data_IF_582881516445
#
_entry.id   IF_582881516445
#
_cell.length_a   1.000
_cell.length_b   1.000
_cell.length_c   1.000
_cell.angle_alpha   90.00
_cell.angle_beta   90.00
_cell.angle_gamma   90.00
#
_symmetry.space_group_name_H-M   'P 1'
#
loop_
_entity.id
_entity.type
_entity.pdbx_description
1 polymer ?
#
# COMPACT_ATOMS: atom_id res chain seq x y z
N UNK A 1 -13.70 14.86 -32.32
CA UNK A 1 -14.01 14.07 -31.20
C UNK A 1 -13.23 12.84 -31.34
N UNK A 2 -12.17 12.70 -31.40
CA UNK A 2 -11.77 11.47 -31.31
C UNK A 2 -11.18 10.87 -29.50
N UNK A 3 -12.41 10.17 -29.60
CA UNK A 3 -12.77 10.03 -28.11
C UNK A 3 -11.92 8.28 -28.41
N UNK A 4 -10.31 8.33 -27.44
CA UNK A 4 -9.10 7.67 -27.46
C UNK A 4 -9.50 6.28 -26.44
N UNK A 5 -10.05 5.47 -26.58
CA UNK A 5 -10.02 4.18 -24.81
C UNK A 5 -8.98 3.25 -25.52
N UNK A 6 -8.70 2.80 -24.02
CA UNK A 6 -7.73 1.39 -23.92
C UNK A 6 -8.14 0.96 -22.58
N UNK A 7 -8.33 -0.60 -22.69
CA UNK A 7 -8.43 -1.53 -21.91
C UNK A 7 -7.20 -2.55 -21.91
N UNK A 8 -7.02 -2.66 -19.91
CA UNK A 8 -5.64 -3.50 -20.27
C UNK A 8 -6.16 -4.67 -18.61
N UNK A 9 -5.28 -5.27 -19.19
CA UNK A 9 -4.75 -6.51 -17.38
C UNK A 9 -3.75 -5.87 -17.37
N UNK A 10 -3.48 -4.93 -16.16
CA UNK A 10 -2.07 -4.38 -15.27
C UNK A 10 -1.60 -5.48 -14.56
N UNK A 11 -0.20 -5.61 -14.42
CA UNK A 11 0.10 -6.23 -13.30
C UNK A 11 0.76 -5.61 -12.32
N UNK A 12 0.41 -5.51 -11.09
CA UNK A 12 0.12 -4.62 -9.76
C UNK A 12 1.63 -5.05 -9.24
N UNK A 13 2.62 -4.32 -8.87
CA UNK A 13 3.44 -5.07 -7.70
C UNK A 13 3.32 -3.58 -6.79
N UNK A 14 4.08 -3.92 -5.00
CA UNK A 14 4.33 -3.20 -4.11
C UNK A 14 2.53 -2.48 -3.45
N UNK A 15 1.60 -2.64 -4.27
CA UNK A 15 0.14 -2.34 -3.74
C UNK A 15 -0.01 -0.90 -4.66
N UNK A 16 0.28 -0.65 -5.72
CA UNK A 16 0.61 0.91 -6.50
C UNK A 16 0.24 0.31 -7.89
N UNK A 17 0.27 1.06 -8.46
CA UNK A 17 0.47 1.34 -9.83
C UNK A 17 0.14 2.98 -10.09
N UNK A 18 1.25 3.35 -11.39
CA UNK A 18 1.29 4.66 -11.35
C UNK A 18 1.06 5.26 -12.92
N UNK A 19 1.04 7.04 -12.45
CA UNK A 19 1.12 8.06 -13.99
C UNK A 19 2.98 8.30 -13.73
N UNK A 20 3.64 7.51 -14.95
CA UNK A 20 4.43 7.66 -15.24
C UNK A 20 4.84 8.45 -16.41
N UNK A 21 6.08 9.61 -16.27
CA UNK A 21 6.01 10.60 -17.20
C UNK A 21 7.64 9.87 -17.68
N UNK A 22 7.81 8.96 -17.91
CA UNK A 22 8.86 8.65 -18.82
C UNK A 22 8.41 8.19 -20.39
N UNK A 23 9.16 8.79 -21.29
CA UNK A 23 8.93 8.83 -22.28
C UNK A 23 9.39 7.08 -23.49
N UNK A 24 8.89 7.42 -24.33
CA UNK A 24 9.23 6.03 -24.66
C UNK A 24 10.57 6.03 -25.47
N UNK A 25 11.42 5.00 -24.86
CA UNK A 25 12.74 4.76 -25.24
C UNK A 25 13.50 5.73 -24.40
N UNK A 26 13.63 6.62 -23.30
CA UNK A 26 14.18 6.82 -22.07
C UNK A 26 15.02 6.34 -21.46
N UNK A 27 16.00 6.33 -21.18
CA UNK A 27 16.81 5.22 -20.15
C UNK A 27 16.28 5.63 -18.86
N UNK A 28 16.06 6.26 -18.29
CA UNK A 28 15.62 6.92 -16.60
C UNK A 28 14.17 7.21 -16.75
N UNK A 29 13.14 7.59 -16.07
CA UNK A 29 12.12 8.61 -15.34
C UNK A 29 12.87 9.45 -15.37
N UNK A 30 12.20 10.93 -15.65
CA UNK A 30 12.62 12.02 -14.66
C UNK A 30 12.33 12.42 -13.70
N UNK A 31 13.38 13.07 -12.96
CA UNK A 31 13.09 13.24 -11.49
C UNK A 31 11.85 14.45 -11.41
N UNK A 32 11.07 13.78 -10.29
CA UNK A 32 9.92 14.16 -10.01
C UNK A 32 9.67 15.26 -9.10
N UNK A 33 8.68 16.72 -9.57
CA UNK A 33 9.08 18.00 -9.04
C UNK A 33 7.60 18.62 -9.29
N UNK A 34 7.18 18.78 -7.80
CA UNK A 34 7.14 18.93 -6.78
C UNK A 34 7.24 17.14 -6.42
N UNK A 35 8.26 16.65 -5.19
CA UNK A 35 7.78 15.38 -5.15
C UNK A 35 6.02 14.62 -4.92
N UNK A 36 5.99 13.48 -5.21
CA UNK A 36 4.80 13.29 -5.02
C UNK A 36 4.29 12.86 -3.69
N UNK A 37 3.23 13.41 -3.17
CA UNK A 37 3.09 13.71 -1.73
C UNK A 37 1.84 11.86 -1.28
N UNK A 38 1.58 12.16 -0.55
CA UNK A 38 0.54 10.42 -0.15
C UNK A 38 -0.78 10.72 -1.07
N UNK A 39 -1.60 9.58 -0.83
CA UNK A 39 -2.94 9.53 -1.19
C UNK A 39 -3.68 9.91 -0.02
N UNK A 40 -4.14 11.29 0.27
CA UNK A 40 -4.92 11.58 0.94
C UNK A 40 -6.37 11.23 1.06
N UNK A 41 -6.88 11.17 -0.39
CA UNK A 41 -8.41 10.92 -0.27
C UNK A 41 -8.28 9.21 -0.45
N UNK A 42 -7.61 8.22 -0.21
CA UNK A 42 -7.60 7.14 0.06
C UNK A 42 -7.31 6.39 -1.26
N UNK A 43 -7.15 7.11 -2.71
CA UNK A 43 -6.86 6.33 -4.02
C UNK A 43 -6.08 6.77 -4.91
N UNK A 44 -5.61 8.09 -5.31
CA UNK A 44 -4.43 8.86 -5.97
C UNK A 44 -3.78 9.84 -5.53
N UNK A 45 -2.93 9.88 -5.45
CA UNK A 45 -1.85 11.21 -5.23
C UNK A 45 -1.33 11.80 -6.55
N UNK A 46 -1.44 13.08 -6.87
CA UNK A 46 -0.75 13.30 -7.76
C UNK A 46 0.05 14.68 -7.74
N UNK A 47 0.82 14.46 -8.68
CA UNK A 47 1.67 16.11 -8.79
C UNK A 47 2.18 15.85 -10.13
N UNK A 48 3.18 17.19 -10.51
CA UNK A 48 3.19 17.41 -11.82
C UNK A 48 4.11 15.86 -12.81
N UNK A 49 4.04 16.39 -13.76
CA UNK A 49 4.15 14.77 -14.47
C UNK A 49 4.19 13.39 -13.83
N UNK A 50 3.54 13.10 -12.47
CA UNK A 50 3.74 12.00 -12.09
C UNK A 50 2.68 11.69 -10.95
N UNK A 51 2.21 10.33 -10.66
CA UNK A 51 0.78 10.28 -9.57
C UNK A 51 0.67 8.62 -9.63
N UNK A 52 0.62 8.40 -8.16
CA UNK A 52 -0.08 6.97 -7.69
C UNK A 52 -1.09 6.55 -7.53
N UNK A 53 -1.32 5.70 -7.76
CA UNK A 53 -2.58 5.21 -7.20
C UNK A 53 -2.95 3.80 -6.81
N UNK A 54 -3.01 3.87 -5.17
CA UNK A 54 -2.99 2.05 -4.62
C UNK A 54 -4.14 1.35 -4.54
N UNK A 55 -4.04 0.52 -4.54
CA UNK A 55 -4.67 -1.09 -4.94
C UNK A 55 -5.11 -1.25 -3.54
N UNK A 56 -5.71 -2.62 -3.35
CA UNK A 56 -6.18 -3.10 -2.52
C UNK A 56 -5.68 -4.58 -2.07
N UNK A 57 -5.04 -5.09 -3.38
CA UNK A 57 -3.71 -6.14 -3.71
C UNK A 57 -2.79 -5.56 -3.04
N UNK A 58 -1.68 -6.35 -2.71
CA UNK A 58 -0.06 -5.58 -2.84
C UNK A 58 0.61 -6.02 -4.58
N UNK A 59 0.47 -7.67 -4.96
CA UNK A 59 0.34 -7.99 -5.75
C UNK A 59 -0.64 -8.81 -6.71
N UNK A 60 -0.41 -8.56 -8.18
CA UNK A 60 -1.44 -9.35 -8.67
C UNK A 60 -1.70 -8.67 -9.93
N UNK A 61 -3.11 -9.18 -10.84
CA UNK A 61 -3.43 -8.78 -12.18
C UNK A 61 -4.51 -7.44 -11.83
N UNK A 62 -4.90 -6.60 -12.25
CA UNK A 62 -6.33 -5.68 -12.23
C UNK A 62 -6.97 -5.13 -13.58
N UNK A 63 -7.73 -5.14 -13.61
CA UNK A 63 -8.39 -4.43 -14.68
C UNK A 63 -8.50 -3.03 -14.97
N UNK A 64 -7.85 -2.33 -15.98
CA UNK A 64 -7.72 -1.06 -16.24
C UNK A 64 -9.01 -0.55 -17.28
N UNK A 65 -9.51 0.21 -17.46
CA UNK A 65 -9.82 0.98 -18.60
C UNK A 65 -9.51 2.90 -18.57
N UNK A 66 -9.26 3.09 -19.75
CA UNK A 66 -9.01 4.59 -19.72
C UNK A 66 -9.83 5.12 -20.98
N UNK A 67 -9.96 6.17 -20.63
CA UNK A 67 -10.92 7.16 -21.59
C UNK A 67 -9.58 8.63 -21.23
N UNK A 68 -10.11 8.95 -22.87
CA UNK A 68 -8.99 10.52 -22.88
C UNK A 68 -10.60 11.10 -24.10
N UNK A 69 -10.86 12.11 -23.07
CA UNK A 69 -12.15 13.00 -23.38
C UNK A 69 -11.54 14.11 -24.11
N UNK A 70 -12.16 15.28 -24.59
CA UNK A 70 -12.41 16.35 -25.36
C UNK A 70 -12.68 17.17 -24.30
N UNK A 71 -13.77 17.25 -23.77
CA UNK A 71 -14.15 17.89 -22.35
C UNK A 71 -14.88 17.03 -20.93
N UNK A 72 -15.42 17.97 -20.26
CA UNK A 72 -15.28 16.87 -18.93
C UNK A 72 -16.67 16.01 -19.07
N UNK A 73 -16.75 14.61 -18.54
CA UNK A 73 -17.97 14.26 -19.15
C UNK A 73 -19.17 14.53 -18.90
N UNK A 74 -20.26 14.54 -19.49
CA UNK A 74 -21.59 14.79 -19.48
C UNK A 74 -22.46 14.06 -18.52
N UNK A 75 -21.68 13.34 -17.94
CA UNK A 75 -22.23 12.82 -16.75
C UNK A 75 -22.77 13.17 -15.64
N UNK A 76 -23.64 13.76 -14.93
CA UNK A 76 -24.06 14.86 -13.78
C UNK A 76 -23.98 13.61 -12.27
N UNK A 77 -23.92 11.92 -13.07
CA UNK A 77 -23.70 11.10 -12.02
C UNK A 77 -22.01 10.69 -11.70
N UNK A 78 -21.48 11.87 -11.08
CA UNK A 78 -19.73 11.35 -11.12
C UNK A 78 -19.07 9.41 -11.21
N UNK A 79 -20.62 8.86 -9.74
CA UNK A 79 -20.18 7.50 -10.54
C UNK A 79 -21.72 7.11 -10.70
N UNK A 80 -21.76 5.88 -11.22
CA UNK A 80 -22.88 5.29 -11.32
C UNK A 80 -22.53 4.44 -9.97
N UNK A 81 -23.71 3.38 -9.38
CA UNK A 81 -23.87 3.15 -7.71
C UNK A 81 -22.95 1.77 -7.51
N UNK A 82 -22.90 1.46 -9.16
CA UNK A 82 -21.95 0.15 -9.01
C UNK A 82 -19.80 0.30 -8.46
N UNK A 83 -19.41 1.86 -8.35
CA UNK A 83 -18.26 1.96 -8.25
C UNK A 83 -17.78 2.22 -6.54
N UNK A 84 -16.56 1.76 -5.86
CA UNK A 84 -16.94 1.87 -4.72
C UNK A 84 -16.40 3.51 -4.29
N UNK A 85 -15.07 3.94 -5.02
CA UNK A 85 -14.47 5.39 -5.15
C UNK A 85 -14.68 5.83 -6.25
N UNK A 86 -14.72 7.14 -6.02
CA UNK A 86 -14.72 8.32 -7.14
C UNK A 86 -13.61 9.07 -6.84
N UNK A 87 -13.01 9.56 -7.53
CA UNK A 87 -12.14 10.97 -7.09
C UNK A 87 -11.77 11.48 -8.21
N UNK A 88 -12.12 13.02 -8.31
CA UNK A 88 -11.31 13.91 -9.38
C UNK A 88 -10.61 14.95 -8.75
N UNK A 89 -9.88 14.78 -9.66
CA UNK A 89 -8.09 15.45 -9.35
C UNK A 89 -7.35 16.17 -10.41
N UNK A 90 -6.38 17.03 -10.24
CA UNK A 90 -6.02 17.41 -11.41
C UNK A 90 -4.54 16.98 -11.19
N UNK A 91 -4.35 16.59 -12.82
CA UNK A 91 -3.39 16.14 -13.39
C UNK A 91 -2.32 17.48 -13.72
N UNK A 92 -1.06 17.71 -14.07
CA UNK A 92 -0.45 18.51 -15.10
C UNK A 92 0.62 17.94 -15.66
N UNK A 93 0.84 17.90 -16.90
CA UNK A 93 1.78 17.26 -18.03
C UNK A 93 2.40 18.77 -18.32
N UNK A 94 4.01 18.24 -18.07
CA UNK A 94 4.96 19.44 -18.70
C UNK A 94 5.23 19.33 -19.79
N UNK A 95 5.76 17.88 -20.03
CA UNK A 95 6.13 17.24 -20.93
C UNK A 95 5.19 16.85 -22.75
N UNK A 96 4.00 16.60 -21.56
CA UNK A 96 2.97 16.29 -22.94
C UNK A 96 3.12 15.16 -23.10
N UNK A 97 3.81 14.14 -22.44
CA UNK A 97 3.87 12.93 -22.29
C UNK A 97 3.69 12.33 -21.09
N UNK A 98 2.52 11.12 -20.85
CA UNK A 98 2.79 10.62 -19.76
C UNK A 98 1.95 9.59 -20.07
N UNK A 99 1.74 8.21 -18.96
CA UNK A 99 1.21 7.09 -19.80
C UNK A 99 0.75 5.93 -18.11
N UNK A 100 0.07 5.44 -18.12
CA UNK A 100 -0.24 4.93 -16.94
C UNK A 100 0.52 3.25 -16.82
N UNK A 101 1.23 2.90 -15.89
CA UNK A 101 2.06 1.99 -15.72
C UNK A 101 2.26 1.26 -14.38
N UNK A 102 2.92 0.37 -14.21
CA UNK A 102 3.38 -0.61 -12.86
C UNK A 102 4.37 -1.90 -13.35
N UNK A 103 5.18 -1.10 -12.52
CA UNK A 103 6.75 -2.29 -12.78
C UNK A 103 7.33 -1.92 -14.23
N UNK A 104 7.23 -3.65 -14.81
CA UNK A 104 7.69 -3.69 -16.16
C UNK A 104 6.12 -3.47 -17.44
N UNK A 105 5.15 -2.97 -16.84
CA UNK A 105 3.95 -3.29 -17.74
C UNK A 105 3.67 -1.44 -17.82
N UNK A 106 3.11 -1.13 -18.71
CA UNK A 106 2.60 0.01 -19.14
C UNK A 106 1.62 -0.20 -20.24
N UNK A 107 0.58 1.02 -20.23
CA UNK A 107 -0.33 0.80 -20.93
C UNK A 107 -0.02 1.59 -22.27
N UNK A 108 0.01 1.19 -23.34
CA UNK A 108 1.09 2.16 -24.34
C UNK A 108 -0.22 3.38 -25.08
N UNK A 109 -0.89 3.79 -24.27
CA UNK A 109 -1.67 5.12 -24.21
C UNK A 109 -0.91 6.40 -23.74
N UNK A 110 -0.68 7.67 -24.31
CA UNK A 110 -0.19 8.73 -24.01
C UNK A 110 -1.35 9.37 -23.30
N UNK A 111 -1.78 9.64 -22.08
CA UNK A 111 -2.65 10.52 -21.37
C UNK A 111 -3.18 11.53 -21.43
N UNK A 112 -1.86 12.19 -21.90
CA UNK A 112 -1.16 13.93 -22.25
C UNK A 112 -1.96 13.68 -23.56
N UNK A 113 -2.81 13.41 -24.05
CA UNK A 113 -3.04 13.59 -25.65
C UNK A 113 -3.19 14.69 -26.29
N UNK A 114 -3.27 15.95 -25.70
CA UNK A 114 -3.31 16.80 -26.33
C UNK A 114 -1.74 18.16 -25.87
N UNK A 115 -1.09 17.10 -25.67
CA UNK A 115 0.21 18.04 -24.91
C UNK A 115 0.03 18.35 -24.10
N UNK A 116 1.19 19.14 -23.90
CA UNK A 116 1.72 19.67 -22.29
C UNK A 116 0.42 20.82 -22.08
N UNK A 117 -0.23 20.82 -20.89
CA UNK A 117 -1.32 21.20 -20.40
C UNK A 117 -1.52 20.38 -18.72
N UNK A 118 -2.98 21.37 -18.44
CA UNK A 118 -3.77 20.55 -16.99
C UNK A 118 -5.30 19.90 -17.79
N UNK A 119 -4.82 18.61 -17.19
CA UNK A 119 -5.85 17.67 -17.40
C UNK A 119 -6.32 17.75 -15.65
N UNK A 120 -8.32 17.13 -16.22
CA UNK A 120 -8.74 17.01 -15.07
C UNK A 120 -8.64 15.20 -15.18
N UNK A 121 -8.59 14.54 -13.98
CA UNK A 121 -8.91 12.98 -14.09
C UNK A 121 -9.73 12.88 -12.99
N UNK A 122 -10.80 11.83 -13.28
CA UNK A 122 -11.81 11.22 -13.00
C UNK A 122 -11.66 10.04 -12.60
N UNK A 123 -11.17 9.58 -11.64
CA UNK A 123 -10.70 7.73 -11.21
C UNK A 123 -11.77 6.80 -10.43
N UNK A 124 -12.67 5.70 -11.01
CA UNK A 124 -13.23 5.10 -10.58
C UNK A 124 -12.17 3.62 -9.62
N UNK A 125 -12.84 3.20 -8.87
CA UNK A 125 -11.91 2.11 -7.93
C UNK A 125 -13.26 1.48 -7.67
N UNK A 126 -13.67 0.04 -8.31
CA UNK A 126 -13.96 -1.59 -7.27
C UNK A 126 -13.77 -2.56 -7.18
N UNK A 127 -13.17 -3.17 -6.15
CA UNK A 127 -13.41 -4.29 -5.82
C UNK A 127 -11.87 -4.53 -5.07
N UNK A 128 -11.54 -3.18 -4.46
CA UNK A 128 -10.35 -3.10 -3.66
C UNK A 128 -10.51 -3.91 -1.99
N UNK A 129 -12.14 -4.08 -1.95
CA UNK A 129 -12.02 -4.81 -0.34
C UNK A 129 -12.14 -6.38 -0.91
N UNK A 130 -11.65 -7.04 -2.08
CA UNK A 130 -12.32 -8.11 -2.34
C UNK A 130 -11.34 -9.32 -1.59
N UNK A 131 -9.73 -8.96 -2.14
CA UNK A 131 -8.75 -9.60 -1.78
C UNK A 131 -7.72 -8.82 -0.80
N UNK A 132 -7.79 -8.12 -0.19
CA UNK A 132 -7.12 -7.06 0.73
C UNK A 132 -5.47 -7.78 1.16
N UNK A 133 -4.84 -7.02 0.35
CA UNK A 133 -3.34 -7.20 0.75
C UNK A 133 -2.95 -8.54 0.11
N UNK A 134 -3.77 -9.13 -1.16
CA UNK A 134 -3.46 -10.60 -1.33
C UNK A 134 -2.21 -10.06 -2.67
N UNK A 135 -0.84 -11.04 -2.34
CA UNK A 135 0.06 -11.11 -3.12
C UNK A 135 0.14 -12.29 -4.20
N UNK A 136 -0.58 -12.13 -5.03
CA UNK A 136 -0.92 -12.97 -6.51
C UNK A 136 0.41 -12.99 -7.59
N UNK A 137 0.76 -14.46 -7.88
CA UNK A 137 1.48 -14.58 -9.15
C UNK A 137 1.03 -14.24 -10.63
N UNK A 138 2.04 -13.42 -11.16
CA UNK A 138 2.04 -12.64 -12.58
C UNK A 138 0.67 -13.52 -13.31
N UNK A 139 0.72 -15.02 -13.24
CA UNK A 139 -0.14 -16.02 -14.21
C UNK A 139 -1.14 -16.13 -13.18
N UNK A 140 -1.46 -15.55 -12.27
CA UNK A 140 -2.96 -15.34 -11.62
C UNK A 140 -3.91 -14.77 -12.39
N UNK A 141 -5.25 -15.75 -12.84
CA UNK A 141 -6.36 -14.42 -13.62
C UNK A 141 -6.62 -13.58 -12.52
N UNK A 142 -6.88 -12.35 -13.56
CA UNK A 142 -7.18 -10.76 -12.99
C UNK A 142 -8.28 -10.86 -11.74
N UNK A 143 -7.69 -10.35 -10.90
CA UNK A 143 -8.80 -9.95 -9.08
C UNK A 143 -10.30 -9.23 -9.96
N UNK A 144 -10.59 -9.14 -8.50
CA UNK A 144 -12.44 -8.30 -8.83
C UNK A 144 -11.97 -7.13 -8.84
N UNK A 145 -10.94 -6.64 -8.63
CA UNK A 145 -10.37 -5.37 -8.94
C UNK A 145 -10.63 -4.46 -10.11
N UNK A 146 -10.88 -3.32 -10.18
CA UNK A 146 -10.94 -2.67 -10.99
C UNK A 146 -10.76 -0.99 -11.36
N UNK A 147 -10.06 -0.55 -12.26
CA UNK A 147 -10.02 0.99 -12.54
C UNK A 147 -10.98 1.47 -14.03
N UNK A 148 -11.22 2.89 -13.50
CA UNK A 148 -11.58 3.53 -14.56
C UNK A 148 -10.98 4.82 -14.66
N UNK A 149 -10.46 5.20 -15.82
CA UNK A 149 -9.71 6.71 -15.49
C UNK A 149 -10.64 7.48 -16.78
N UNK A 150 -11.20 8.63 -16.37
CA UNK A 150 -11.37 9.76 -17.55
C UNK A 150 -10.87 10.40 -17.36
N UNK A 151 -10.08 10.98 -18.44
CA UNK A 151 -9.13 12.08 -18.21
C UNK A 151 -9.67 13.01 -19.76
N UNK A 152 -9.60 14.61 -19.29
CA UNK A 152 -10.10 15.67 -20.34
C UNK A 152 -9.12 16.75 -20.19
N UNK A 153 -8.61 17.83 -21.07
CA UNK A 153 -8.35 19.04 -20.99
C UNK A 153 -9.02 20.25 -19.67
N UNK A 154 -8.55 20.43 -18.89
CA UNK A 154 -9.20 21.59 -18.27
C UNK A 154 -8.04 22.46 -17.53
N UNK A 155 -8.93 23.54 -17.31
CA UNK A 155 -8.13 24.17 -15.57
C UNK A 155 -8.15 23.66 -14.91
N UNK A 156 -6.92 23.68 -13.95
CA UNK A 156 -7.07 22.87 -12.35
C UNK A 156 -7.94 23.83 -11.64
N UNK A 157 -8.74 22.63 -11.12
CA UNK A 157 -9.84 23.13 -9.98
C UNK A 157 -9.32 22.15 -8.42
N UNK A 158 -9.94 22.45 -7.77
CA UNK A 158 -9.81 21.64 -6.45
C UNK A 158 -9.72 19.83 -6.66
N UNK A 159 -9.39 19.13 -5.60
CA UNK A 159 -10.25 17.75 -5.45
C UNK A 159 -11.29 17.61 -5.11
N UNK A 160 -12.19 16.35 -5.76
CA UNK A 160 -13.41 16.38 -5.38
C UNK A 160 -13.39 14.90 -4.75
N UNK A 161 -13.95 14.50 -3.75
CA UNK A 161 -13.75 13.01 -3.96
C UNK A 161 -15.66 12.48 -3.50
N UNK A 162 -15.93 12.08 -4.36
CA UNK A 162 -17.62 12.02 -5.01
C UNK A 162 -17.92 10.54 -4.44
N UNK A 163 -17.16 9.77 -4.12
CA UNK A 163 -17.56 8.56 -3.42
C UNK A 163 -16.37 8.00 -2.57
N UNK A 164 -16.50 7.76 -1.53
CA UNK A 164 -15.34 6.87 -0.77
C UNK A 164 -15.88 5.63 0.50
N UNK A 165 -16.22 4.59 0.26
CA UNK A 165 -16.76 3.63 0.50
C UNK A 165 -16.43 2.30 0.76
N UNK A 166 -15.28 2.24 0.19
CA UNK A 166 -14.30 0.84 0.29
C UNK A 166 -13.51 1.19 1.96
N UNK A 167 -13.22 0.10 2.22
CA UNK A 167 -12.22 -0.60 3.36
C UNK A 167 -10.78 -0.17 3.33
N UNK A 168 -10.21 -0.02 2.26
CA UNK A 168 -8.70 0.27 1.75
C UNK A 168 -8.93 1.95 2.48
N UNK A 169 -9.18 2.41 1.35
CA UNK A 169 -8.94 3.52 1.19
C UNK A 169 -9.68 4.80 2.83
N UNK A 170 -10.23 3.96 3.42
CA UNK A 170 -10.86 4.81 4.44
C UNK A 170 -10.04 4.29 5.40
N UNK A 171 -8.96 3.22 5.44
CA UNK A 171 -7.87 2.69 6.94
C UNK A 171 -7.13 4.18 6.40
N UNK A 172 -6.61 4.06 4.93
CA UNK A 172 -5.36 5.14 4.27
C UNK A 172 -5.79 6.52 4.79
N UNK A 173 -7.14 7.03 4.62
CA UNK A 173 -7.63 8.14 5.11
C UNK A 173 -7.31 8.62 6.67
N UNK A 174 -7.57 7.25 7.49
CA UNK A 174 -7.49 7.46 9.20
C UNK A 174 -6.03 7.60 9.35
N UNK A 175 -5.45 6.67 8.82
CA UNK A 175 -4.00 6.79 9.13
C UNK A 175 -3.28 7.63 9.02
N UNK A 176 -3.66 8.69 7.51
CA UNK A 176 -2.83 9.86 7.06
C UNK A 176 -3.80 11.30 7.89
N UNK A 177 -4.70 11.37 8.09
CA UNK A 177 -5.40 12.17 8.76
C UNK A 177 -4.80 12.34 10.25
N UNK A 178 -4.84 10.94 11.37
CA UNK A 178 -4.24 10.78 12.34
C UNK A 178 -2.76 11.14 12.37
N UNK A 179 -1.74 10.74 11.33
CA UNK A 179 -0.77 11.01 11.45
C UNK A 179 -0.29 12.48 10.80
N UNK A 180 -0.53 13.31 10.25
CA UNK A 180 -0.83 14.69 9.79
C UNK A 180 -0.90 15.65 11.45
N UNK A 181 -2.08 15.24 12.09
CA UNK A 181 -2.48 15.61 13.72
C UNK A 181 -1.02 15.31 14.58
N UNK A 182 -0.20 13.82 14.26
CA UNK A 182 0.51 13.54 15.30
C UNK A 182 2.01 14.75 15.09
N UNK A 183 1.84 15.33 13.91
CA UNK A 183 3.44 15.73 13.31
C UNK A 183 4.37 14.70 12.83
N UNK A 184 3.95 13.98 12.68
CA UNK A 184 4.35 12.95 11.85
C UNK A 184 5.58 12.78 10.62
N UNK A 185 6.67 12.85 10.55
CA UNK A 185 7.46 13.01 9.43
C UNK A 185 7.34 11.46 8.68
N UNK A 186 6.50 10.69 7.80
CA UNK A 186 5.92 9.16 7.78
C UNK A 186 5.79 9.26 6.23
N UNK A 187 6.13 7.91 5.84
CA UNK A 187 5.96 7.93 4.67
C UNK A 187 5.54 6.40 4.34
N UNK A 188 4.15 5.95 3.81
CA UNK A 188 4.17 4.71 3.64
C UNK A 188 4.91 4.20 3.23
N UNK A 189 6.14 3.92 2.07
CA UNK A 189 6.86 2.95 1.82
C UNK A 189 7.76 2.80 3.32
N UNK A 190 7.80 2.79 3.86
CA UNK A 190 8.55 2.52 5.39
C UNK A 190 7.70 1.38 5.82
N UNK A 191 6.41 0.53 5.66
CA UNK A 191 5.53 -0.59 5.73
C UNK A 191 5.93 -1.61 4.56
N UNK A 192 6.31 -2.95 5.49
CA UNK A 192 6.54 -3.84 4.79
C UNK A 192 5.32 -4.73 4.44
N UNK A 193 4.52 -5.25 3.78
CA UNK A 193 3.74 -6.16 3.11
C UNK A 193 2.46 -4.93 2.46
N UNK A 194 1.40 -5.59 3.25
CA UNK A 194 0.96 -6.74 3.47
C UNK A 194 1.36 -8.31 2.76
N UNK A 195 1.72 -8.68 3.66
CA UNK A 195 2.45 -10.37 3.76
C UNK A 195 1.56 -11.27 4.34
N UNK A 196 1.69 -12.64 3.33
CA UNK A 196 1.13 -13.56 3.68
C UNK A 196 1.77 -14.37 4.22
N UNK A 197 1.80 -14.60 5.71
CA UNK A 197 2.14 -15.53 6.57
C UNK A 197 2.03 -16.84 6.88
N UNK A 198 2.31 -18.15 6.36
CA UNK A 198 2.03 -18.99 6.79
C UNK A 198 2.31 -19.80 8.27
N UNK A 199 1.19 -20.01 8.92
CA UNK A 199 1.10 -20.26 10.45
C UNK A 199 0.98 -21.72 10.24
N UNK A 200 1.49 -22.38 11.65
CA UNK A 200 1.38 -23.71 12.03
C UNK A 200 1.38 -23.33 13.68
N UNK A 201 0.76 -24.27 14.33
CA UNK A 201 1.05 -24.37 15.70
C UNK A 201 0.11 -23.22 16.27
N UNK A 202 -0.01 -22.23 15.29
CA UNK A 202 -1.45 -20.59 15.89
C UNK A 202 0.27 -19.82 16.58
N UNK A 203 0.99 -19.66 15.63
CA UNK A 203 2.06 -18.65 15.75
C UNK A 203 2.87 -18.35 14.50
N UNK A 204 3.59 -17.09 15.08
CA UNK A 204 4.42 -16.48 14.14
C UNK A 204 6.02 -15.96 14.57
N UNK A 205 6.46 -15.33 14.45
CA UNK A 205 7.92 -14.88 14.72
C UNK A 205 8.58 -13.76 13.95
N UNK A 206 8.84 -12.81 14.83
CA UNK A 206 10.78 -12.12 14.75
C UNK A 206 11.75 -12.70 15.56
N UNK A 207 12.62 -13.16 14.63
CA UNK A 207 14.16 -13.50 14.96
C UNK A 207 14.94 -13.14 14.52
N UNK A 208 16.03 -13.47 15.26
CA UNK A 208 17.42 -13.13 15.44
C UNK A 208 18.05 -13.88 14.56
N UNK A 209 18.88 -14.04 13.72
CA UNK A 209 20.16 -15.20 13.46
C UNK A 209 20.51 -16.06 14.72
N UNK A 210 21.02 -15.59 15.76
CA UNK A 210 21.70 -16.18 16.68
C UNK A 210 20.30 -16.53 17.84
N UNK A 211 18.89 -16.67 17.41
CA UNK A 211 17.86 -17.04 18.44
C UNK A 211 18.10 -18.54 18.40
N UNK A 212 18.12 -18.62 20.24
CA UNK A 212 18.66 -20.16 20.37
C UNK A 212 17.32 -20.57 21.03
N UNK A 213 16.69 -20.01 21.66
CA UNK A 213 15.71 -20.73 22.85
C UNK A 213 14.11 -20.08 22.34
N UNK A 214 13.30 -20.45 21.77
CA UNK A 214 12.04 -19.91 22.20
C UNK A 214 11.24 -19.29 23.43
N UNK A 215 10.69 -18.43 23.41
CA UNK A 215 10.35 -17.93 24.62
C UNK A 215 8.92 -18.54 24.75
N UNK A 216 8.92 -18.77 26.03
CA UNK A 216 7.70 -19.88 26.62
C UNK A 216 6.12 -18.55 26.49
N UNK A 217 5.33 -19.67 25.67
CA UNK A 217 4.33 -18.52 25.14
C UNK A 217 3.19 -18.82 26.02
N UNK A 218 3.06 -16.98 26.76
CA UNK A 218 2.48 -16.20 27.59
C UNK A 218 1.15 -15.68 27.72
N UNK A 219 1.04 -15.86 26.38
CA UNK A 219 -0.46 -15.16 25.72
C UNK A 219 0.09 -14.12 24.15
N UNK A 220 -0.58 -13.13 23.73
CA UNK A 220 -1.04 -13.17 22.29
C UNK A 220 0.71 -12.22 22.16
N UNK A 221 1.21 -11.53 22.78
CA UNK A 221 3.17 -11.46 22.44
C UNK A 221 4.03 -11.90 23.59
N UNK A 222 4.58 -12.66 23.51
CA UNK A 222 6.07 -13.48 23.99
C UNK A 222 7.54 -12.95 23.91
N UNK A 223 8.43 -12.52 24.81
CA UNK A 223 9.56 -12.49 24.22
C UNK A 223 10.88 -12.75 24.95
N UNK A 224 12.04 -13.77 24.37
CA UNK A 224 13.16 -14.16 24.80
C UNK A 224 14.01 -13.36 24.36
N UNK A 225 15.42 -13.13 24.47
CA UNK A 225 16.92 -12.82 23.62
C UNK A 225 16.79 -13.30 22.58
N UNK A 226 16.64 -12.39 21.44
CA UNK A 226 16.51 -13.05 20.41
C UNK A 226 15.18 -13.19 19.16
N UNK A 227 14.21 -13.02 19.96
CA UNK A 227 13.23 -13.94 20.19
C UNK A 227 12.11 -13.37 20.26
N UNK A 228 11.04 -12.82 19.40
CA UNK A 228 9.42 -12.10 19.74
C UNK A 228 8.61 -13.06 19.20
N UNK A 229 7.68 -13.65 20.10
CA UNK A 229 6.69 -14.84 19.74
C UNK A 229 5.17 -14.42 19.65
N UNK A 230 4.57 -14.58 18.11
CA UNK A 230 3.17 -13.54 18.49
C UNK A 230 2.11 -15.27 18.39
N UNK A 231 1.30 -15.03 19.13
CA UNK A 231 0.27 -15.83 19.30
C UNK A 231 -0.89 -15.56 18.17
N UNK A 232 -1.68 -16.49 17.34
CA UNK A 232 -2.09 -16.58 16.62
C UNK A 232 -3.78 -16.86 16.90
N UNK A 233 -4.89 -16.16 16.76
CA UNK A 233 -6.70 -16.99 16.49
C UNK A 233 -6.41 -18.29 15.50
N UNK A 234 -5.47 -18.28 14.61
CA UNK A 234 -5.81 -19.07 13.38
C UNK A 234 -4.49 -20.40 13.66
N UNK A 235 -5.10 -21.42 14.06
CA UNK A 235 -3.65 -22.57 14.87
C UNK A 235 -3.14 -23.04 13.07
N UNK A 236 -3.58 -22.88 12.15
CA UNK A 236 -3.03 -23.46 11.02
C UNK A 236 -3.69 -22.94 9.71
N UNK A 237 -3.19 -22.91 9.17
CA UNK A 237 -3.26 -21.45 8.13
C UNK A 237 -2.52 -20.45 7.20
N UNK A 238 -3.10 -19.36 7.16
CA UNK A 238 -2.64 -17.88 6.71
C UNK A 238 -2.94 -16.58 7.43
N UNK A 239 -1.93 -15.98 7.82
CA UNK A 239 -3.00 -14.46 7.95
C UNK A 239 -1.89 -13.75 7.08
N UNK A 240 -2.44 -12.55 7.21
CA UNK A 240 -1.85 -10.90 6.54
C UNK A 240 -1.00 -10.53 8.24
N UNK A 241 0.41 -10.17 7.79
CA UNK A 241 1.15 -9.41 8.27
C UNK A 241 1.59 -8.51 7.83
N UNK A 242 1.71 -7.07 8.33
CA UNK A 242 2.78 -5.48 7.87
C UNK A 242 3.63 -5.38 8.86
N UNK A 243 4.43 -5.15 8.56
CA UNK A 243 5.71 -4.64 9.05
C UNK A 243 5.67 -3.26 9.24
N UNK A 244 5.82 -2.59 10.60
CA UNK A 244 6.32 -1.14 10.73
C UNK A 244 7.59 -0.61 11.03
N UNK A 245 8.59 -0.76 10.42
CA UNK A 245 10.11 -0.43 11.10
C UNK A 245 9.98 0.83 11.27
N UNK A 246 10.27 1.63 12.36
CA UNK A 246 10.21 2.89 12.87
C UNK A 246 11.96 3.39 13.18
N UNK A 247 12.68 4.12 13.49
CA UNK A 247 13.33 4.85 14.14
C UNK A 247 12.97 4.76 15.57
N UNK A 248 12.40 5.78 15.83
CA UNK A 248 11.47 6.30 16.89
C UNK A 248 10.05 5.39 17.64
N UNK A 249 9.59 5.04 18.23
CA UNK A 249 8.39 4.86 19.07
C UNK A 249 7.18 5.75 17.61
N UNK A 250 6.68 4.52 17.01
CA UNK A 250 5.52 5.34 15.93
C UNK A 250 4.18 5.40 16.54
N UNK A 251 4.01 5.79 18.10
CA UNK A 251 2.76 5.62 18.30
C UNK A 251 1.90 4.30 18.01
N UNK A 252 0.64 4.00 18.95
CA UNK A 252 -0.43 2.68 18.10
C UNK A 252 -0.64 3.31 16.87
N UNK A 253 -0.77 2.65 16.16
CA UNK A 253 -2.29 2.36 14.70
C UNK A 253 -3.36 2.87 15.04
N UNK A 254 -3.70 3.89 14.11
CA UNK A 254 -4.95 4.42 14.88
C UNK A 254 -6.09 3.90 14.27
N UNK A 255 -6.05 2.79 13.46
CA UNK A 255 -7.37 2.10 13.22
C UNK A 255 -7.91 0.90 14.52
N UNK A 256 -9.05 0.73 14.32
CA UNK A 256 -9.92 -0.22 15.21
C UNK A 256 -9.12 -1.42 15.19
N UNK A 257 -8.18 -1.94 16.13
CA UNK A 257 -7.72 -3.15 16.49
C UNK A 257 -8.17 -4.45 17.62
N UNK A 258 -8.50 -5.45 17.27
CA UNK A 258 -9.40 -6.31 18.72
C UNK A 258 -8.05 -6.62 19.68
N UNK A 259 -7.00 -6.81 19.55
CA UNK A 259 -6.43 -6.70 20.51
C UNK A 259 -3.99 -5.90 19.95
N UNK A 260 -4.21 -5.34 20.93
CA UNK A 260 -2.51 -4.78 21.02
C UNK A 260 -2.27 -5.17 22.23
N UNK A 261 -0.53 -5.88 22.35
CA UNK A 261 0.53 -6.22 23.11
C UNK A 261 1.84 -5.32 22.89
N UNK A 262 2.51 -4.58 23.84
CA UNK A 262 4.03 -4.15 23.37
C UNK A 262 4.92 -4.97 24.43
N UNK A 263 6.05 -5.01 23.74
CA UNK A 263 7.00 -5.78 24.43
C UNK A 263 8.39 -5.26 23.96
N UNK A 264 9.32 -5.92 24.60
CA UNK A 264 11.02 -5.60 24.27
C UNK A 264 11.55 -6.82 23.90
N UNK A 265 12.38 -6.72 22.71
CA UNK A 265 12.90 -7.80 22.21
C UNK A 265 14.37 -7.45 22.44
N UNK A 266 15.89 -7.99 22.61
CA UNK A 266 16.97 -7.99 22.36
C UNK A 266 17.24 -8.79 21.73
N UNK A 267 17.85 -8.08 20.22
CA UNK A 267 18.56 -8.35 19.19
C UNK A 267 20.21 -8.35 19.01
N UNK A 268 20.62 -9.36 19.08
CA UNK A 268 22.25 -10.29 19.06
C UNK A 268 22.99 -9.49 17.48
N UNK A 269 22.16 -9.56 16.69
CA UNK A 269 23.05 -9.04 15.62
C UNK A 269 22.19 -7.80 14.89
N UNK A 270 21.24 -7.72 15.37
CA UNK A 270 20.11 -6.48 14.77
C UNK A 270 19.74 -6.39 13.16
N UNK A 271 19.07 -7.62 13.09
CA UNK A 271 18.32 -8.28 12.05
C UNK A 271 17.10 -9.21 12.75
N UNK A 272 15.76 -8.50 12.94
CA UNK A 272 14.57 -9.38 13.35
C UNK A 272 14.22 -9.51 12.21
N UNK A 273 13.90 -10.75 11.71
CA UNK A 273 13.06 -11.42 10.69
C UNK A 273 11.94 -12.23 10.81
N UNK A 274 11.10 -11.74 9.94
CA UNK A 274 9.62 -12.61 10.34
C UNK A 274 10.02 -13.58 10.06
N UNK A 275 9.26 -14.69 10.35
CA UNK A 275 9.57 -16.10 10.74
C UNK A 275 8.44 -16.61 10.72
N UNK A 276 8.27 -18.13 9.93
CA UNK A 276 7.04 -19.09 10.05
C UNK A 276 7.53 -20.33 10.76
N UNK A 277 6.72 -21.65 11.24
CA UNK A 277 7.38 -22.75 11.69
C UNK A 277 8.25 -23.40 10.73
N UNK A 278 8.14 -22.81 9.13
CA UNK A 278 8.94 -23.19 8.50
C UNK A 278 10.42 -22.41 8.13
N UNK A 279 10.55 -21.48 8.66
CA UNK A 279 11.52 -20.47 9.00
C UNK A 279 11.18 -19.23 8.14
N UNK A 280 12.15 -18.69 8.10
CA UNK A 280 12.36 -16.87 7.49
C UNK A 280 10.96 -16.98 6.06
N UNK A 281 10.42 -16.03 6.23
CA UNK A 281 9.51 -15.90 5.18
C UNK A 281 10.08 -15.66 3.81
N UNK A 282 9.77 -15.76 2.42
CA UNK A 282 10.41 -15.55 1.78
C UNK A 282 10.82 -14.23 1.51
N UNK A 283 9.80 -13.42 1.83
CA UNK A 283 10.07 -12.23 1.46
C UNK A 283 11.11 -11.90 2.53
N UNK A 284 12.39 -11.54 2.18
CA UNK A 284 13.66 -11.33 3.08
C UNK A 284 13.56 -9.50 3.05
N UNK A 285 12.97 -8.80 4.00
CA UNK A 285 12.52 -7.70 4.50
C UNK A 285 13.50 -7.73 5.46
N UNK A 286 14.65 -7.70 6.28
CA UNK A 286 15.46 -7.41 7.61
C UNK A 286 14.54 -6.06 8.44
N UNK A 287 13.83 -6.46 9.33
CA UNK A 287 13.08 -5.33 9.87
C UNK A 287 14.13 -4.75 11.05
N UNK A 288 15.29 -4.79 10.76
CA UNK A 288 15.96 -4.20 12.02
C UNK A 288 17.29 -3.38 11.47
N UNK A 289 17.04 -1.62 11.78
CA UNK A 289 18.00 -0.48 10.69
C UNK A 289 18.87 0.01 11.42
N UNK A 290 19.13 -0.67 12.83
CA UNK A 290 20.26 0.20 13.11
C UNK A 290 21.13 -1.12 14.27
N UNK A 291 21.31 -2.45 13.94
CA UNK A 291 22.06 -3.61 14.70
C UNK A 291 22.01 -3.52 15.72
N UNK A 292 22.91 -4.38 16.87
CA UNK A 292 22.68 -5.17 17.98
C UNK A 292 22.06 -4.14 19.06
N UNK A 293 20.57 -4.44 19.38
CA UNK A 293 19.77 -3.24 20.83
C UNK A 293 19.03 -3.91 21.07
N UNK A 294 18.44 -3.21 22.41
CA UNK A 294 17.06 -3.45 22.07
C UNK A 294 15.93 -2.76 21.23
N UNK A 295 15.03 -3.67 21.07
CA UNK A 295 13.93 -2.81 19.94
C UNK A 295 12.70 -2.89 21.28
N UNK A 296 11.79 -2.12 21.02
CA UNK A 296 10.31 -2.22 21.19
C UNK A 296 9.77 -2.48 20.00
N UNK A 297 8.39 -3.34 20.70
CA UNK A 297 7.79 -4.37 19.29
C UNK A 297 6.36 -3.81 19.90
N UNK A 298 5.67 -3.82 18.99
CA UNK A 298 4.04 -3.34 19.19
C UNK A 298 3.12 -4.43 18.64
N UNK A 299 2.51 -5.33 18.59
CA UNK A 299 2.32 -6.16 17.52
C UNK A 299 0.46 -5.69 18.21
N UNK A 300 -0.48 -5.47 16.48
CA UNK A 300 -1.91 -5.04 17.18
C UNK A 300 -2.38 -6.38 16.08
N UNK A 301 -3.40 -6.84 16.07
CA UNK A 301 -3.97 -7.82 15.81
C UNK A 301 -5.89 -7.47 15.55
N UNK A 302 -6.52 -7.96 14.34
CA UNK A 302 -7.90 -7.86 14.40
C UNK A 302 -8.07 -9.02 13.47
N UNK A 303 -9.61 -9.13 13.56
CA UNK A 303 -10.26 -10.34 12.49
C UNK A 303 -11.14 -9.70 11.59
N UNK A 304 -10.50 -9.86 10.23
CA UNK A 304 -11.38 -9.24 8.93
C UNK A 304 -12.46 -10.37 8.84
N UNK A 305 -13.00 -9.93 7.10
CA UNK A 305 -13.92 -11.17 6.89
C UNK A 305 -12.96 -12.26 5.63
N UNK A 306 -11.76 -11.49 5.66
CA UNK A 306 -10.69 -12.29 5.23
C UNK A 306 -9.34 -13.18 6.01
N UNK A 307 -9.85 -13.42 7.28
CA UNK A 307 -8.67 -13.54 8.15
C UNK A 307 -8.28 -12.65 9.10
N UNK A 308 -7.35 -13.49 9.62
CA UNK A 308 -6.69 -12.72 10.93
C UNK A 308 -5.35 -11.77 10.14
N UNK A 309 -5.57 -10.16 10.42
CA UNK A 309 -4.92 -9.11 10.10
C UNK A 309 -4.04 -8.50 11.29
N UNK A 310 -2.15 -8.61 11.16
CA UNK A 310 -1.45 -8.19 11.99
C UNK A 310 -0.77 -6.83 11.64
N UNK A 311 -0.38 -5.83 12.25
CA UNK A 311 0.62 -4.88 12.78
C UNK A 311 1.20 -5.12 13.31
N UNK A 312 2.87 -4.79 12.90
CA UNK A 312 3.84 -5.40 13.77
C UNK A 312 4.66 -4.19 13.67
N UNK A 313 4.75 -3.52 14.43
CA UNK A 313 5.55 -2.34 14.61
C UNK A 313 6.26 -1.94 15.66
N UNK A 314 7.94 -2.08 14.94
CA UNK A 314 9.18 -2.42 15.40
C UNK A 314 10.31 -0.63 15.40
N UNK A 315 10.97 0.07 16.93
CA UNK A 315 11.76 0.82 16.89
C UNK A 315 12.24 0.54 17.96
N UNK A 316 13.96 1.26 18.12
CA UNK A 316 14.66 1.28 18.65
C UNK A 316 14.27 1.92 20.22
N UNK A 317 14.67 1.37 21.25
CA UNK A 317 14.37 1.41 22.14
C UNK A 317 15.43 1.79 23.21
N UNK A 318 15.26 3.23 23.76
CA UNK A 318 16.31 4.04 24.28
C UNK A 318 17.15 4.33 23.52
N UNK A 319 18.10 5.59 24.06
CA UNK A 319 17.90 7.11 24.06
C UNK A 319 17.12 8.15 22.89
N UNK A 320 16.65 9.14 23.30
CA UNK A 320 16.28 10.31 22.67
C UNK A 320 17.75 11.00 21.81
#
# INVERSE_FOLDING_TARGET
MTDASRSMVLFVEDGRFEIDPTEPGADESPEIEPPLGEAVNGLVAVTHNAGEIRTGIRRGNVHLDVHLLDAEPADGKAGGDDWDEVVDTTFVSTTGYARISSYEHALDLNIAHQGPGTYRLRLHAKGRDSQPGAALRRRSKPTAERYEFLIWPAAAAPEVVHKATDTVGRELRVRLATMAERGAEWSLDDWVGPLTVKVTDGTFSLRDPDAETPPQSGGFLSTARDWALISTGTVSGTVTVTLHPADRDPRPDPLPWDEIAEATVRSTTGSLVLCTADGPTKDDEDVAFHGPRQYGVRVHARRTPHGEDYLVQTWMHGKR
#
